data_IF_881478716237
#
_entry.id   IF_881478716237
#
_cell.length_a   1.000
_cell.length_b   1.000
_cell.length_c   1.000
_cell.angle_alpha   90.00
_cell.angle_beta   90.00
_cell.angle_gamma   90.00
#
_symmetry.space_group_name_H-M   'P 1'
#
loop_
_entity.id
_entity.type
_entity.pdbx_description
1 polymer ?
#
# COMPACT_ATOMS: atom_id res chain seq x y z
N UNK A 1 -18.47 19.50 -37.69
CA UNK A 1 -17.78 18.99 -36.52
C UNK A 1 -18.41 17.75 -36.22
N UNK A 2 -17.76 16.63 -36.32
CA UNK A 2 -18.04 15.07 -36.01
C UNK A 2 -17.89 14.54 -34.56
N UNK A 3 -18.82 14.04 -33.77
CA UNK A 3 -18.57 13.87 -32.38
C UNK A 3 -17.92 12.23 -32.79
N UNK A 4 -16.65 12.16 -31.95
CA UNK A 4 -16.35 11.06 -31.80
C UNK A 4 -17.38 9.76 -30.70
N UNK A 5 -17.83 9.44 -31.15
CA UNK A 5 -18.57 8.41 -30.36
C UNK A 5 -17.31 7.11 -29.74
N UNK A 6 -16.56 7.32 -29.05
CA UNK A 6 -16.21 6.09 -28.31
C UNK A 6 -16.89 4.69 -27.67
N UNK A 7 -16.55 3.83 -28.07
CA UNK A 7 -17.46 2.77 -27.86
C UNK A 7 -17.24 2.14 -26.57
N UNK A 8 -18.90 1.92 -25.70
CA UNK A 8 -18.84 1.67 -24.88
C UNK A 8 -18.03 0.54 -24.35
N UNK A 9 -16.90 0.29 -23.58
CA UNK A 9 -16.18 -0.91 -22.77
C UNK A 9 -16.96 -1.55 -22.40
N UNK A 10 -15.95 -3.13 -22.84
CA UNK A 10 -17.00 -4.26 -22.66
C UNK A 10 -16.88 -4.42 -21.41
N UNK A 11 -18.51 -4.52 -20.29
CA UNK A 11 -17.99 -5.04 -19.13
C UNK A 11 -17.70 -6.11 -18.96
N UNK A 12 -16.65 -6.36 -17.79
CA UNK A 12 -16.18 -7.50 -17.43
C UNK A 12 -16.94 -8.36 -16.68
N UNK A 13 -17.37 -9.64 -17.20
CA UNK A 13 -18.86 -10.48 -16.46
C UNK A 13 -18.16 -10.60 -15.16
N UNK A 14 -19.05 -10.12 -14.28
CA UNK A 14 -18.76 -10.91 -12.98
C UNK A 14 -18.68 -12.44 -12.59
N UNK A 15 -17.42 -13.02 -12.69
CA UNK A 15 -17.70 -14.80 -12.58
C UNK A 15 -18.44 -14.77 -11.04
N UNK A 16 -19.24 -15.78 -11.21
CA UNK A 16 -19.77 -16.54 -10.18
C UNK A 16 -18.87 -17.14 -8.97
N UNK A 17 -19.58 -17.01 -8.07
CA UNK A 17 -18.70 -16.70 -6.59
C UNK A 17 -18.11 -18.75 -6.79
N UNK A 18 -18.32 -19.51 -7.27
CA UNK A 18 -17.94 -20.82 -7.32
C UNK A 18 -16.88 -21.05 -8.12
N UNK A 19 -16.71 -20.45 -9.48
CA UNK A 19 -15.64 -19.61 -10.14
C UNK A 19 -14.31 -19.59 -9.23
N UNK A 20 -14.24 -18.38 -8.78
CA UNK A 20 -13.65 -18.03 -7.79
C UNK A 20 -12.93 -18.97 -6.72
N UNK A 21 -13.75 -19.71 -6.13
CA UNK A 21 -13.11 -20.43 -5.56
C UNK A 21 -12.36 -21.78 -5.83
N UNK A 22 -13.05 -21.77 -7.18
CA UNK A 22 -12.08 -23.40 -7.69
C UNK A 22 -10.75 -23.04 -8.53
N UNK A 23 -10.80 -21.30 -8.83
CA UNK A 23 -9.37 -21.29 -9.35
C UNK A 23 -8.59 -20.78 -8.06
N UNK A 24 -9.42 -20.60 -7.11
CA UNK A 24 -8.29 -20.34 -5.34
C UNK A 24 -7.99 -21.86 -5.34
N UNK A 25 -8.54 -22.91 -5.39
CA UNK A 25 -8.69 -24.55 -4.97
C UNK A 25 -7.19 -24.36 -6.32
N UNK A 26 -7.07 -23.87 -7.38
CA UNK A 26 -6.51 -24.35 -8.31
C UNK A 26 -5.10 -24.18 -8.42
N UNK A 27 -5.40 -23.39 -7.98
CA UNK A 27 -3.54 -22.21 -7.23
C UNK A 27 -3.24 -22.70 -6.21
N UNK A 28 -3.89 -22.46 -4.82
CA UNK A 28 -3.83 -23.19 -3.70
C UNK A 28 -2.82 -25.04 -3.98
N UNK A 29 -3.43 -25.35 -4.80
CA UNK A 29 -2.88 -27.10 -5.19
C UNK A 29 -1.36 -26.55 -5.76
N UNK A 30 -1.35 -25.47 -6.93
CA UNK A 30 -0.21 -25.02 -6.93
C UNK A 30 0.88 -24.82 -6.56
N UNK A 31 0.30 -24.34 -4.97
CA UNK A 31 0.96 -23.95 -3.96
C UNK A 31 1.22 -22.43 -3.79
N UNK A 32 0.65 -21.74 -4.49
CA UNK A 32 0.52 -20.43 -4.52
C UNK A 32 -0.89 -19.80 -3.69
N UNK A 33 -0.35 -19.21 -2.15
CA UNK A 33 -1.34 -18.87 -1.27
C UNK A 33 -2.68 -17.75 -1.85
N UNK A 34 -3.31 -17.90 -1.31
CA UNK A 34 -4.84 -17.44 -1.87
C UNK A 34 -5.34 -16.77 -1.02
N UNK A 35 -6.49 -15.85 -1.26
CA UNK A 35 -7.26 -14.94 -0.72
C UNK A 35 -8.63 -14.73 -1.14
N UNK A 36 -9.82 -14.41 -1.04
CA UNK A 36 -10.77 -13.56 -1.59
C UNK A 36 -10.70 -11.73 -1.31
N UNK A 37 -10.86 -11.12 -2.56
CA UNK A 37 -11.13 -9.57 -2.74
C UNK A 37 -11.95 -9.26 -2.73
N UNK A 38 -12.45 -8.11 -1.97
CA UNK A 38 -13.76 -7.55 -2.40
C UNK A 38 -13.85 -6.60 -3.66
N UNK A 39 -14.74 -5.76 -4.47
CA UNK A 39 -14.77 -4.85 -4.87
C UNK A 39 -13.93 -3.54 -4.16
N UNK A 40 -13.53 -2.99 -5.76
CA UNK A 40 -12.05 -2.20 -5.63
C UNK A 40 -10.75 -2.78 -5.05
N UNK A 41 -10.45 -4.53 -5.53
CA UNK A 41 -9.45 -5.15 -5.13
C UNK A 41 -8.71 -5.31 -3.78
N UNK A 42 -9.54 -4.89 -3.23
CA UNK A 42 -9.38 -4.60 -1.49
C UNK A 42 -9.57 -6.00 -0.75
N UNK A 43 -8.74 -6.59 0.08
CA UNK A 43 -8.39 -7.70 0.78
C UNK A 43 -9.66 -7.44 1.93
N UNK A 44 -10.17 -8.50 2.55
CA UNK A 44 -10.97 -8.26 3.98
C UNK A 44 -10.01 -8.23 4.96
N UNK A 45 -10.36 -7.00 5.64
CA UNK A 45 -9.75 -6.50 6.59
C UNK A 45 -9.68 -7.30 8.26
N UNK A 46 -9.18 -6.98 9.33
CA UNK A 46 -9.03 -7.73 10.24
C UNK A 46 -10.36 -7.91 10.93
N UNK A 47 -10.82 -8.79 11.62
CA UNK A 47 -11.45 -9.32 12.34
C UNK A 47 -11.99 -8.81 13.53
N UNK A 48 -13.35 -8.59 13.78
CA UNK A 48 -13.66 -7.59 15.28
C UNK A 48 -11.78 -8.19 16.79
N UNK A 49 -11.96 -9.44 16.59
CA UNK A 49 -11.00 -10.13 17.61
C UNK A 49 -10.11 -9.54 17.36
N UNK A 50 -9.70 -9.66 16.19
CA UNK A 50 -8.02 -8.92 15.66
C UNK A 50 -7.79 -7.87 15.90
N UNK A 51 -8.77 -6.83 15.59
CA UNK A 51 -8.87 -4.86 15.57
C UNK A 51 -8.37 -4.94 17.23
N UNK A 52 -8.56 -5.83 18.02
CA UNK A 52 -8.41 -5.80 19.68
C UNK A 52 -7.24 -6.04 20.27
N UNK A 53 -6.43 -6.72 19.06
CA UNK A 53 -4.82 -7.66 19.05
C UNK A 53 -5.37 -9.20 19.76
N UNK A 54 -6.46 -9.44 20.01
CA UNK A 54 -7.09 -11.15 20.91
C UNK A 54 -6.23 -11.97 20.22
N UNK A 55 -6.06 -12.27 18.85
CA UNK A 55 -5.51 -13.02 17.89
C UNK A 55 -3.93 -13.21 18.01
N UNK A 56 -3.94 -13.36 19.46
CA UNK A 56 -2.15 -13.36 19.34
C UNK A 56 -1.46 -12.86 19.08
N UNK A 57 -1.55 -11.36 18.23
CA UNK A 57 -0.21 -10.30 18.61
C UNK A 57 0.41 -10.34 16.40
N UNK A 58 -0.46 -9.84 15.78
CA UNK A 58 -0.15 -9.40 14.20
C UNK A 58 -0.66 -8.45 14.11
N UNK A 59 0.29 -7.13 15.04
CA UNK A 59 -0.21 -5.97 15.16
C UNK A 59 0.16 -5.65 13.88
N UNK A 60 0.80 -6.27 13.23
CA UNK A 60 1.97 -5.22 12.24
C UNK A 60 2.07 -6.25 10.53
N UNK A 61 1.68 -6.66 10.66
CA UNK A 61 1.44 -7.20 8.50
C UNK A 61 2.86 -7.18 8.36
N UNK A 62 4.07 -7.08 9.59
CA UNK A 62 5.05 -6.85 9.02
C UNK A 62 6.13 -8.11 9.20
N UNK A 63 5.72 -9.44 9.89
CA UNK A 63 5.71 -10.90 10.20
C UNK A 63 4.97 -11.55 9.39
N UNK A 64 5.68 -12.24 8.40
CA UNK A 64 5.21 -13.49 7.38
C UNK A 64 4.73 -14.81 8.86
N UNK A 65 3.71 -15.21 8.69
CA UNK A 65 2.98 -16.49 9.86
C UNK A 65 1.53 -16.16 9.46
N UNK A 66 1.10 -17.64 9.68
CA UNK A 66 -0.08 -17.69 9.28
C UNK A 66 -0.95 -16.92 10.44
N UNK A 67 -2.00 -16.49 9.84
CA UNK A 67 -3.29 -15.53 11.17
C UNK A 67 -4.35 -17.05 12.13
N UNK A 68 -3.88 -17.10 13.28
CA UNK A 68 -4.91 -17.79 13.82
C UNK A 68 -6.54 -17.86 13.62
N UNK A 69 -7.00 -16.93 13.11
CA UNK A 69 -8.26 -16.38 12.80
C UNK A 69 -9.03 -17.61 11.85
N UNK A 70 -10.26 -18.18 11.96
CA UNK A 70 -10.81 -19.11 11.06
C UNK A 70 -11.39 -18.43 10.52
N UNK A 71 -11.20 -16.94 10.22
CA UNK A 71 -12.04 -16.27 8.95
C UNK A 71 -10.78 -15.92 8.41
N UNK A 72 -11.24 -15.06 7.05
CA UNK A 72 -10.52 -14.09 6.36
C UNK A 72 -10.24 -12.80 7.05
N UNK A 73 -8.99 -12.62 7.51
CA UNK A 73 -8.68 -11.71 8.26
C UNK A 73 -7.04 -11.30 7.85
N UNK A 74 -6.41 -10.10 8.55
CA UNK A 74 -5.13 -9.54 8.17
C UNK A 74 -4.95 -9.05 6.72
N UNK A 75 -5.80 -9.02 6.20
CA UNK A 75 -5.33 -9.01 4.62
C UNK A 75 -4.61 -9.81 3.47
N UNK A 76 -3.73 -9.54 3.22
CA UNK A 76 -2.58 -10.23 2.54
C UNK A 76 -2.01 -11.48 3.17
N UNK A 77 -2.05 -11.59 4.46
CA UNK A 77 -1.45 -12.41 5.76
C UNK A 77 -2.40 -13.47 5.86
N UNK A 78 -3.69 -12.86 5.46
CA UNK A 78 -5.01 -14.34 5.30
C UNK A 78 -4.59 -15.38 3.83
N UNK A 79 -3.71 -14.81 3.30
CA UNK A 79 -3.16 -15.91 1.85
C UNK A 79 -3.24 -17.04 2.74
N UNK A 80 -3.61 -18.40 2.06
CA UNK A 80 -3.05 -19.90 2.23
C UNK A 80 -3.23 -20.57 1.14
N UNK A 81 -2.22 -21.83 1.50
CA UNK A 81 -2.87 -23.23 0.18
C UNK A 81 -3.21 -24.02 0.61
N UNK A 82 -3.78 -23.78 2.34
CA UNK A 82 -4.65 -25.23 2.63
C UNK A 82 -6.21 -25.15 2.37
N UNK A 83 -6.44 -26.15 1.52
CA UNK A 83 -7.32 -26.02 1.12
C UNK A 83 -8.40 -26.73 1.87
N UNK A 84 -8.54 -27.13 2.51
CA UNK A 84 -9.35 -26.89 4.03
C UNK A 84 -9.40 -26.20 4.51
N UNK A 85 -8.74 -24.76 4.62
CA UNK A 85 -9.41 -23.29 4.90
C UNK A 85 -9.74 -22.76 3.90
N UNK A 86 -9.25 -22.84 2.62
CA UNK A 86 -10.13 -22.10 1.66
C UNK A 86 -11.54 -22.49 1.54
N UNK A 87 -12.07 -23.77 1.56
CA UNK A 87 -13.40 -24.16 1.49
C UNK A 87 -13.84 -24.16 2.81
N UNK A 88 -13.17 -23.89 4.09
CA UNK A 88 -14.03 -23.61 4.83
C UNK A 88 -15.46 -23.36 5.21
N UNK A 89 -16.58 -23.37 6.15
CA UNK A 89 -17.15 -22.49 6.07
C UNK A 89 -17.25 -21.05 6.63
N UNK A 90 -16.07 -20.40 7.69
CA UNK A 90 -15.44 -19.68 8.25
C UNK A 90 -15.14 -18.49 6.64
N UNK A 91 -14.74 -19.05 5.56
CA UNK A 91 -14.58 -18.77 4.42
C UNK A 91 -15.90 -18.56 3.35
N UNK A 92 -16.47 -19.24 3.79
CA UNK A 92 -17.43 -19.12 2.12
C UNK A 92 -18.37 -17.96 2.76
N UNK A 93 -18.50 -16.76 3.40
CA UNK A 93 -18.96 -15.71 3.37
C UNK A 93 -18.22 -14.82 2.42
N UNK A 94 -16.89 -14.83 2.83
CA UNK A 94 -15.68 -14.35 2.04
C UNK A 94 -15.86 -14.69 0.73
N UNK A 95 -15.93 -15.97 0.40
CA UNK A 95 -15.69 -16.51 -0.86
C UNK A 95 -16.84 -16.09 -1.78
N UNK A 96 -18.28 -15.66 -0.94
CA UNK A 96 -19.93 -15.45 -1.55
C UNK A 96 -19.58 -13.63 -2.33
N UNK A 97 -18.83 -12.65 -1.03
CA UNK A 97 -18.44 -11.01 -1.36
C UNK A 97 -17.35 -10.87 -2.41
N UNK A 98 -16.81 -11.68 -2.38
CA UNK A 98 -15.52 -11.80 -3.44
C UNK A 98 -16.06 -11.87 -5.22
N UNK A 99 -15.17 -10.54 -5.51
CA UNK A 99 -15.45 -10.13 -6.85
C UNK A 99 -14.44 -10.62 -8.27
N UNK A 100 -13.16 -11.62 -6.87
CA UNK A 100 -11.75 -11.87 -7.65
C UNK A 100 -10.85 -12.68 -6.58
N UNK A 101 -10.28 -13.49 -7.37
CA UNK A 101 -8.82 -14.36 -6.17
C UNK A 101 -7.63 -13.71 -6.34
N UNK A 102 -7.93 -12.88 -4.89
CA UNK A 102 -6.54 -12.62 -5.07
C UNK A 102 -5.15 -13.83 -4.74
N UNK A 103 -4.19 -13.38 -4.67
CA UNK A 103 -2.71 -14.84 -4.36
C UNK A 103 -1.53 -13.30 -3.55
N UNK A 104 -1.11 -14.31 -2.62
CA UNK A 104 0.37 -13.74 -2.06
C UNK A 104 1.99 -13.81 -3.04
N UNK A 105 2.17 -13.09 -3.76
CA UNK A 105 3.11 -13.72 -4.90
C UNK A 105 4.55 -14.07 -3.73
N UNK A 106 5.05 -13.32 -3.15
CA UNK A 106 5.90 -14.07 -1.96
C UNK A 106 5.73 -15.07 -1.33
N UNK A 107 4.37 -15.83 -1.08
CA UNK A 107 4.54 -16.95 0.03
C UNK A 107 3.76 -17.99 -1.44
N UNK A 108 4.40 -17.81 -2.67
CA UNK A 108 4.04 -18.50 -3.66
C UNK A 108 5.56 -18.48 -4.31
N UNK A 109 6.67 -18.50 -3.76
CA UNK A 109 7.89 -18.11 -4.57
C UNK A 109 7.72 -17.04 -5.61
N UNK A 110 7.00 -16.35 -5.60
CA UNK A 110 7.49 -15.31 -7.04
C UNK A 110 7.11 -13.92 -6.72
N UNK A 111 7.72 -12.99 -7.62
CA UNK A 111 7.50 -11.59 -7.53
C UNK A 111 6.25 -11.50 -8.66
N UNK A 112 5.81 -10.37 -8.39
CA UNK A 112 5.19 -9.67 -9.86
C UNK A 112 5.45 -8.44 -9.90
N UNK A 113 5.90 -7.53 -11.38
CA UNK A 113 5.51 -6.40 -11.05
C UNK A 113 4.54 -5.68 -12.43
N UNK A 114 3.70 -4.78 -11.48
CA UNK A 114 2.53 -4.04 -12.07
C UNK A 114 3.26 -2.99 -12.62
N UNK A 115 2.84 -3.20 -14.30
CA UNK A 115 2.97 -2.03 -14.84
C UNK A 115 1.48 -1.00 -14.74
N UNK A 116 1.31 -0.20 -15.02
CA UNK A 116 -0.27 0.44 -14.72
C UNK A 116 -0.40 0.82 -15.90
N UNK A 117 0.21 1.75 -16.95
CA UNK A 117 0.43 2.27 -18.01
C UNK A 117 1.33 1.24 -19.67
N UNK A 118 1.14 2.37 -20.78
CA UNK A 118 1.97 1.63 -22.19
C UNK A 118 3.48 2.74 -21.73
N UNK A 119 3.65 3.39 -21.34
CA UNK A 119 4.81 3.99 -20.85
C UNK A 119 5.72 3.16 -20.16
N UNK A 120 5.30 2.03 -19.05
CA UNK A 120 6.05 2.03 -18.23
C UNK A 120 6.25 0.49 -18.93
N UNK A 121 5.39 -0.11 -19.40
CA UNK A 121 5.78 -1.35 -20.25
C UNK A 121 6.80 -0.95 -21.43
N UNK A 122 6.42 -0.11 -22.05
CA UNK A 122 7.70 0.46 -23.26
C UNK A 122 9.16 -0.13 -22.52
N UNK A 123 9.19 1.27 -21.29
CA UNK A 123 10.21 0.76 -21.23
C UNK A 123 10.80 -0.37 -19.60
N UNK A 124 9.96 -1.65 -19.60
CA UNK A 124 10.05 -2.56 -19.19
C UNK A 124 10.63 -3.68 -20.17
N UNK A 125 10.36 -3.68 -21.69
CA UNK A 125 10.77 -4.13 -22.63
C UNK A 125 12.18 -3.74 -23.02
N UNK A 126 12.76 -2.42 -23.00
CA UNK A 126 13.65 -2.19 -22.98
C UNK A 126 14.68 -2.75 -21.82
N UNK A 127 14.29 -2.76 -20.70
CA UNK A 127 15.43 -2.85 -19.30
C UNK A 127 15.33 -3.78 -18.72
N UNK A 128 14.00 -4.87 -19.09
CA UNK A 128 14.12 -5.94 -18.19
C UNK A 128 14.00 -7.03 -18.91
N UNK A 129 14.62 -8.30 -18.52
CA UNK A 129 14.16 -9.65 -19.09
C UNK A 129 12.91 -10.48 -19.30
N UNK A 130 12.82 -10.55 -20.31
CA UNK A 130 11.03 -11.30 -20.40
C UNK A 130 10.85 -12.62 -19.61
N UNK A 131 9.61 -12.73 -19.12
CA UNK A 131 9.28 -13.37 -18.48
C UNK A 131 7.65 -13.77 -19.03
N UNK A 132 6.97 -14.27 -17.50
CA UNK A 132 5.46 -14.62 -17.95
C UNK A 132 4.87 -13.29 -17.46
N UNK A 133 3.57 -13.26 -18.95
CA UNK A 133 2.96 -12.07 -18.98
C UNK A 133 1.52 -11.55 -18.60
N UNK A 134 0.93 -11.16 -17.91
CA UNK A 134 -1.09 -11.36 -17.92
C UNK A 134 -1.21 -10.01 -18.40
N UNK A 135 -2.31 -10.00 -19.31
CA UNK A 135 -2.71 -8.72 -19.40
C UNK A 135 -3.95 -7.92 -18.30
N UNK A 136 -3.66 -6.72 -17.90
CA UNK A 136 -4.56 -6.12 -17.17
C UNK A 136 -5.74 -4.60 -17.83
N UNK A 137 -6.50 -3.95 -17.12
CA UNK A 137 -7.27 -3.51 -18.24
C UNK A 137 -5.97 -2.12 -18.65
N UNK A 138 -5.05 -1.80 -17.54
CA UNK A 138 -4.30 -0.96 -18.11
C UNK A 138 -3.30 -0.55 -18.74
N UNK A 139 -2.33 -2.25 -18.44
CA UNK A 139 -1.44 -2.49 -18.56
C UNK A 139 -1.02 -4.05 -18.35
N UNK A 140 0.33 -4.00 -17.42
CA UNK A 140 0.38 -5.99 -17.74
C UNK A 140 0.90 -6.29 -16.50
N UNK A 141 1.27 -7.31 -15.87
CA UNK A 141 1.76 -7.76 -14.38
C UNK A 141 2.84 -8.73 -15.22
N UNK A 142 4.00 -8.73 -14.83
CA UNK A 142 5.18 -9.57 -15.37
C UNK A 142 5.49 -10.44 -13.81
N UNK A 143 5.57 -11.91 -14.12
CA UNK A 143 5.85 -12.61 -12.96
C UNK A 143 7.23 -13.09 -13.08
N UNK A 144 7.56 -13.43 -11.70
CA UNK A 144 9.37 -13.62 -11.90
C UNK A 144 9.25 -14.81 -10.88
N UNK A 145 10.00 -15.96 -11.30
CA UNK A 145 10.11 -16.67 -9.65
C UNK A 145 11.17 -15.99 -9.14
N UNK A 146 11.29 -16.10 -7.97
CA UNK A 146 12.12 -15.48 -6.48
C UNK A 146 11.21 -14.38 -5.97
N UNK A 147 11.60 -14.24 -4.90
CA UNK A 147 11.09 -13.36 -3.99
C UNK A 147 11.64 -11.89 -3.48
N UNK A 148 11.38 -10.72 -2.88
CA UNK A 148 11.76 -9.60 -2.75
C UNK A 148 10.52 -8.37 -1.99
N UNK A 149 11.74 -7.55 -1.78
CA UNK A 149 10.60 -6.57 -0.70
C UNK A 149 9.70 -6.25 -1.32
N UNK A 150 8.36 -6.23 -1.24
CA UNK A 150 7.62 -5.38 -2.37
C UNK A 150 7.89 -3.25 -2.13
N UNK A 151 7.57 -3.18 -2.86
CA UNK A 151 7.33 -1.58 -3.13
C UNK A 151 6.33 -1.05 -4.25
N UNK A 152 6.03 0.14 -3.59
CA UNK A 152 5.11 0.64 -4.94
C UNK A 152 5.44 1.77 -5.47
N UNK A 153 5.57 2.43 -6.46
CA UNK A 153 5.65 3.85 -7.25
C UNK A 153 7.26 3.34 -7.17
N UNK A 154 7.93 2.23 -7.77
CA UNK A 154 9.48 2.36 -7.85
C UNK A 154 9.59 2.85 -8.84
N UNK A 155 9.31 3.35 -9.72
CA UNK A 155 9.03 3.89 -11.10
C UNK A 155 7.32 4.39 -11.30
N UNK A 156 7.27 5.51 -12.20
CA UNK A 156 5.94 6.23 -12.66
C UNK A 156 5.29 5.01 -13.28
N UNK A 157 3.97 4.41 -12.22
CA UNK A 157 3.23 3.80 -13.35
C UNK A 157 3.99 2.42 -13.43
N UNK A 158 5.00 1.92 -12.15
CA UNK A 158 5.36 0.75 -12.08
C UNK A 158 5.53 0.43 -10.57
N UNK A 159 4.80 -0.75 -9.99
CA UNK A 159 4.62 -1.25 -8.33
C UNK A 159 5.24 -3.09 -8.31
N UNK A 160 6.05 -3.12 -7.18
CA UNK A 160 6.45 -4.48 -7.00
C UNK A 160 5.46 -4.94 -6.00
N UNK A 161 4.99 -6.22 -6.31
CA UNK A 161 4.62 -7.40 -5.23
C UNK A 161 4.92 -8.60 -5.20
N UNK A 162 5.17 -8.52 -3.97
CA UNK A 162 5.80 -9.75 -3.51
C UNK A 162 5.82 -10.24 -2.09
N UNK A 163 6.65 -9.80 -1.22
CA UNK A 163 6.28 -10.46 0.04
C UNK A 163 5.80 -9.48 0.98
N UNK A 164 4.99 -10.03 1.74
CA UNK A 164 4.02 -9.01 2.59
C UNK A 164 3.01 -7.94 1.50
N UNK A 165 2.71 -8.61 0.68
CA UNK A 165 1.81 -7.83 -0.40
C UNK A 165 0.86 -8.92 -0.84
N UNK A 166 0.25 -8.84 -1.89
CA UNK A 166 -0.77 -8.90 -2.65
C UNK A 166 -1.17 -8.83 -4.13
N UNK A 167 -1.49 -9.90 -4.71
CA UNK A 167 -1.74 -9.37 -6.17
C UNK A 167 -2.98 -10.09 -6.82
N UNK A 168 -3.91 -9.61 -7.86
CA UNK A 168 -5.21 -9.89 -8.62
C UNK A 168 -4.92 -11.08 -9.50
N UNK A 169 -5.30 -12.35 -9.23
CA UNK A 169 -5.13 -13.18 -10.35
C UNK A 169 -6.18 -12.58 -11.54
N UNK A 170 -5.42 -12.80 -12.46
CA UNK A 170 -6.13 -12.03 -13.77
C UNK A 170 -5.94 -13.64 -14.86
N UNK A 171 -5.22 -14.36 -14.56
CA UNK A 171 -4.76 -15.80 -15.52
C UNK A 171 -3.98 -16.09 -15.60
N UNK A 172 -2.87 -17.13 -16.03
CA UNK A 172 -2.40 -17.74 -16.64
C UNK A 172 -1.48 -17.03 -16.89
N UNK A 173 -1.74 -16.57 -18.09
CA UNK A 173 -1.09 -15.46 -18.66
C UNK A 173 0.12 -15.77 -20.00
N UNK A 174 0.77 -15.64 -20.35
CA UNK A 174 1.76 -16.15 -21.30
C UNK A 174 2.77 -16.34 -21.08
N UNK A 175 4.05 -17.14 -21.54
CA UNK A 175 5.37 -17.28 -21.92
C UNK A 175 5.85 -17.84 -20.13
N UNK A 176 6.94 -18.37 -20.67
CA UNK A 176 7.91 -18.69 -19.61
C UNK A 176 8.01 -17.74 -18.79
N UNK A 177 7.70 -18.47 -17.21
CA UNK A 177 8.45 -17.55 -15.60
C UNK A 177 9.86 -17.98 -15.55
N UNK A 178 10.67 -16.65 -15.76
CA UNK A 178 12.34 -16.47 -15.34
C UNK A 178 12.53 -16.21 -14.22
N UNK A 179 13.90 -16.02 -13.63
CA UNK A 179 14.11 -16.02 -12.65
C UNK A 179 14.06 -14.89 -12.44
N UNK A 180 13.59 -14.07 -11.02
CA UNK A 180 14.09 -12.65 -10.49
C UNK A 180 15.13 -12.09 -11.10
N UNK A 181 15.53 -11.27 -11.83
CA UNK A 181 16.24 -10.69 -12.43
C UNK A 181 16.92 -9.53 -11.08
N UNK A 182 18.37 -8.99 -11.34
CA UNK A 182 18.77 -8.12 -10.17
C UNK A 182 18.28 -6.67 -10.66
N UNK A 183 17.84 -6.59 -12.32
CA UNK A 183 17.55 -5.06 -12.34
C UNK A 183 15.85 -4.87 -11.80
N UNK A 184 15.26 -6.30 -12.04
CA UNK A 184 14.20 -6.06 -10.81
C UNK A 184 14.59 -5.84 -9.36
N UNK A 185 15.28 -6.45 -8.88
CA UNK A 185 15.66 -5.81 -7.29
C UNK A 185 15.96 -4.79 -7.36
N UNK A 186 16.94 -4.12 -8.33
CA UNK A 186 17.82 -2.87 -8.22
C UNK A 186 16.54 -1.83 -7.87
N UNK A 187 15.62 -1.96 -8.98
CA UNK A 187 14.62 -0.90 -8.69
C UNK A 187 13.56 -0.55 -7.05
N UNK A 188 14.00 -1.25 -6.46
CA UNK A 188 13.14 -1.67 -4.82
C UNK A 188 14.56 -1.15 -4.04
N UNK A 189 16.01 -0.86 -4.64
CA UNK A 189 17.09 -0.29 -3.99
C UNK A 189 16.43 1.27 -3.91
N UNK A 190 15.92 1.84 -2.85
CA UNK A 190 15.90 3.95 -3.07
C UNK A 190 17.22 3.54 -3.24
N UNK A 191 17.87 4.35 -3.64
CA UNK A 191 19.38 5.43 -4.13
C UNK A 191 19.06 6.08 -2.82
N UNK A 192 20.42 5.76 -2.15
CA UNK A 192 20.72 6.82 -1.03
C UNK A 192 19.97 8.47 -2.03
N UNK A 193 19.10 8.92 -1.69
CA UNK A 193 18.47 10.19 -2.20
C UNK A 193 20.20 11.25 -2.51
N UNK A 194 20.82 11.29 -3.78
CA UNK A 194 22.25 12.11 -3.62
C UNK A 194 21.93 12.88 -2.07
N UNK A 195 23.13 12.48 -1.00
CA UNK A 195 22.98 13.41 0.13
C UNK A 195 22.85 14.89 0.01
N UNK A 196 22.05 15.11 -0.27
CA UNK A 196 21.63 16.92 -0.55
C UNK A 196 22.86 17.24 0.30
N UNK A 197 24.12 18.14 0.03
CA UNK A 197 25.02 18.39 0.03
C UNK A 197 24.97 18.83 1.59
N UNK A 198 25.68 18.44 2.64
CA UNK A 198 24.91 18.45 3.70
C UNK A 198 24.86 19.46 3.74
N UNK A 199 24.11 20.58 4.02
CA UNK A 199 24.15 22.01 4.24
C UNK A 199 25.31 22.28 4.96
N UNK A 200 26.43 22.86 4.28
CA UNK A 200 27.51 22.94 5.69
C UNK A 200 27.09 23.03 6.63
N UNK A 201 27.64 22.38 7.79
CA UNK A 201 26.89 22.64 9.62
C UNK A 201 27.45 24.02 9.38
N UNK A 202 27.37 25.07 8.21
CA UNK A 202 26.81 26.76 9.31
C UNK A 202 26.41 26.04 10.99
N UNK A 203 27.27 26.22 11.78
CA UNK A 203 26.73 25.77 13.26
C UNK A 203 25.66 27.07 13.23
N UNK A 204 24.42 26.55 13.03
CA UNK A 204 22.97 27.68 13.34
C UNK A 204 23.96 27.59 14.86
N UNK A 205 24.03 29.37 15.12
CA UNK A 205 24.04 29.57 16.68
C UNK A 205 22.75 29.13 17.35
N UNK A 206 22.85 28.56 18.23
CA UNK A 206 22.19 27.94 19.71
C UNK A 206 21.27 29.30 19.44
N UNK A 207 20.49 30.02 18.48
CA UNK A 207 19.94 31.10 18.55
C UNK A 207 18.75 30.79 20.16
N UNK A 208 18.71 31.00 21.19
CA UNK A 208 18.56 31.38 22.29
C UNK A 208 17.92 32.87 21.97
N UNK A 209 16.71 32.86 22.67
CA UNK A 209 15.95 34.22 22.05
C UNK A 209 15.22 34.78 20.67
N UNK A 210 13.68 34.48 20.78
CA UNK A 210 13.19 35.88 20.31
C UNK A 210 13.47 35.88 18.77
N UNK A 211 13.75 34.78 17.73
CA UNK A 211 14.10 35.08 16.34
C UNK A 211 12.71 35.05 15.56
N UNK A 212 12.10 36.19 15.00
CA UNK A 212 11.18 36.12 14.13
C UNK A 212 10.91 34.55 13.19
N UNK A 213 10.50 33.61 13.39
CA UNK A 213 9.84 32.44 12.72
C UNK A 213 9.78 33.18 11.55
N UNK A 214 10.25 32.95 9.68
CA UNK A 214 9.77 32.95 8.91
C UNK A 214 8.54 33.08 8.20
N UNK A 215 7.47 32.50 9.28
CA UNK A 215 6.41 32.16 8.89
C UNK A 215 5.20 33.39 9.90
N UNK A 216 6.16 34.19 9.75
CA UNK A 216 5.82 35.83 10.82
C UNK A 216 4.90 35.67 11.92
N UNK A 217 3.69 34.85 12.21
CA UNK A 217 2.65 34.71 13.05
C UNK A 217 2.17 33.85 13.68
N UNK A 218 2.11 33.46 15.13
CA UNK A 218 1.36 32.81 15.37
C UNK A 218 -0.09 32.63 14.68
N UNK A 219 -0.73 33.57 14.26
CA UNK A 219 -1.83 33.28 13.34
C UNK A 219 -1.89 32.15 12.07
N UNK A 220 -0.75 32.70 11.48
CA UNK A 220 -0.41 31.40 10.33
C UNK A 220 -0.24 30.24 10.81
N UNK A 221 0.36 30.07 11.83
CA UNK A 221 0.88 28.40 12.01
C UNK A 221 -0.64 28.11 12.72
N UNK A 222 -1.62 28.79 13.03
CA UNK A 222 -2.76 28.56 13.73
C UNK A 222 -3.68 28.39 12.57
N UNK A 223 -3.80 29.05 11.46
CA UNK A 223 -4.28 28.92 10.40
C UNK A 223 -3.92 27.73 9.42
N UNK A 224 -2.68 27.22 9.62
CA UNK A 224 -2.18 25.76 9.16
C UNK A 224 -2.93 24.73 9.92
N UNK A 225 -2.82 24.42 10.75
CA UNK A 225 -3.44 24.03 11.88
C UNK A 225 -4.96 23.51 11.47
N UNK A 226 -5.31 24.55 11.78
CA UNK A 226 -7.04 24.28 11.37
C UNK A 226 -7.03 23.87 9.85
N UNK A 227 -6.86 24.09 8.89
CA UNK A 227 -6.97 23.62 7.87
C UNK A 227 -6.68 22.42 7.61
N UNK A 228 -5.23 21.77 8.16
CA UNK A 228 -5.56 20.63 8.06
C UNK A 228 -6.24 19.53 9.49
N UNK A 229 -6.48 20.34 10.26
CA UNK A 229 -7.80 19.37 10.99
C UNK A 229 -9.21 19.33 10.01
N UNK A 230 -9.12 20.61 9.38
CA UNK A 230 -10.21 20.56 8.46
C UNK A 230 -10.27 19.34 7.09
N UNK A 231 -8.95 19.33 6.75
CA UNK A 231 -8.68 18.53 5.45
C UNK A 231 -8.92 16.99 6.51
N UNK A 232 -8.56 16.61 7.10
CA UNK A 232 -8.55 15.43 7.79
C UNK A 232 -10.43 15.06 8.03
N UNK A 233 -11.10 15.86 9.04
CA UNK A 233 -11.95 15.49 9.21
C UNK A 233 -13.34 15.33 7.90
N UNK A 234 -13.06 16.40 6.87
CA UNK A 234 -13.75 16.34 5.28
C UNK A 234 -13.18 14.56 4.71
N UNK A 235 -12.24 14.07 4.82
CA UNK A 235 -11.64 12.66 4.42
C UNK A 235 -13.24 11.82 4.26
N UNK A 236 -13.43 11.83 3.70
CA UNK A 236 -14.60 10.48 3.11
C UNK A 236 -14.09 8.96 3.10
N UNK A 237 -12.92 9.14 2.12
CA UNK A 237 -12.10 7.68 1.56
C UNK A 237 -10.59 8.01 2.17
N UNK A 238 -9.85 6.77 2.48
CA UNK A 238 -8.53 6.62 2.56
C UNK A 238 -7.96 7.42 3.55
N UNK A 239 -8.93 7.87 4.85
CA UNK A 239 -8.28 8.03 5.43
C UNK A 239 -7.01 8.34 6.26
N UNK A 240 -6.14 7.26 6.67
CA UNK A 240 -5.06 6.94 6.69
C UNK A 240 -4.49 7.97 5.93
N UNK A 241 -3.91 7.48 4.37
CA UNK A 241 -3.44 8.36 3.76
C UNK A 241 -3.59 9.85 3.28
N UNK A 242 -4.82 10.27 3.72
CA UNK A 242 -4.87 12.01 4.18
C UNK A 242 -4.16 12.30 5.24
N UNK A 243 -4.71 11.88 6.68
CA UNK A 243 -3.62 11.70 7.81
C UNK A 243 -2.32 12.07 7.25
N UNK A 244 -1.51 11.44 6.97
CA UNK A 244 -0.04 11.07 7.21
C UNK A 244 0.48 12.49 5.73
N UNK A 245 -0.42 12.16 4.62
CA UNK A 245 -0.15 13.39 3.93
C UNK A 245 -0.41 14.98 4.70
N UNK A 246 -1.54 14.68 5.38
CA UNK A 246 -1.58 16.14 6.14
C UNK A 246 0.04 16.57 7.10
N UNK A 247 0.17 15.69 7.68
CA UNK A 247 1.33 15.31 9.04
C UNK A 247 2.46 15.94 7.58
N UNK A 248 2.80 15.29 7.15
CA UNK A 248 3.68 15.67 6.14
C UNK A 248 3.82 16.75 5.65
N UNK A 249 2.72 17.70 4.88
CA UNK A 249 2.55 18.85 5.05
C UNK A 249 2.55 19.84 5.87
N UNK A 250 2.33 19.70 7.36
CA UNK A 250 2.48 20.21 8.42
C UNK A 250 3.78 20.64 8.66
N UNK A 251 4.54 19.33 8.91
CA UNK A 251 6.06 19.34 9.19
C UNK A 251 6.96 20.25 7.96
N UNK A 252 6.86 19.79 6.79
CA UNK A 252 7.43 20.31 6.20
C UNK A 252 7.39 22.39 5.77
N UNK A 253 6.26 22.29 5.92
CA UNK A 253 6.25 24.10 6.27
C UNK A 253 6.62 24.21 8.13
N UNK A 254 6.49 23.47 8.99
CA UNK A 254 6.65 23.85 10.17
C UNK A 254 7.89 23.23 11.10
N UNK A 255 8.16 21.99 10.77
CA UNK A 255 8.68 21.20 11.40
C UNK A 255 10.10 21.71 12.01
N UNK A 256 10.77 22.36 10.70
CA UNK A 256 11.79 23.35 11.46
C UNK A 256 12.22 24.86 11.96
N UNK A 257 11.08 24.95 12.18
CA UNK A 257 10.81 26.59 12.76
C UNK A 257 10.62 26.40 14.25
N UNK A 258 10.68 25.07 14.96
CA UNK A 258 10.60 25.12 16.63
C UNK A 258 9.47 25.74 16.63
N UNK A 259 7.58 26.45 16.15
CA UNK A 259 7.02 26.73 16.19
C UNK A 259 6.06 25.87 16.12
N UNK A 260 5.66 24.47 16.09
CA UNK A 260 4.82 23.80 16.60
C UNK A 260 5.07 23.17 17.87
N UNK A 261 3.75 23.05 18.59
CA UNK A 261 4.02 22.52 20.02
C UNK A 261 3.42 21.47 20.08
N UNK A 262 3.85 20.82 21.16
CA UNK A 262 2.49 19.50 21.16
C UNK A 262 1.18 19.43 21.99
N UNK A 263 0.67 21.17 21.72
CA UNK A 263 -0.87 21.36 21.81
C UNK A 263 -1.31 21.16 20.26
N UNK A 264 -0.68 21.47 19.19
CA UNK A 264 -0.91 21.52 17.70
C UNK A 264 -1.02 20.11 17.54
N UNK A 265 0.20 19.27 17.46
CA UNK A 265 0.30 17.95 17.33
C UNK A 265 -0.92 16.81 17.84
N UNK A 266 -1.25 17.48 19.29
CA UNK A 266 -2.59 16.61 19.87
C UNK A 266 -3.44 17.10 19.31
N UNK A 267 -4.02 18.45 18.57
CA UNK A 267 -4.93 19.14 18.00
C UNK A 267 -5.28 18.20 16.63
N UNK A 268 -3.93 17.66 15.68
CA UNK A 268 -4.30 16.86 14.58
C UNK A 268 -4.16 15.99 14.57
N UNK A 269 -3.92 14.78 16.24
CA UNK A 269 -3.84 13.59 16.53
C UNK A 269 -5.77 13.69 17.13
N UNK A 270 -6.17 14.75 17.30
CA UNK A 270 -7.79 14.55 17.76
C UNK A 270 -8.19 14.40 16.77
N UNK A 271 -8.54 15.27 15.86
CA UNK A 271 -8.93 15.09 14.59
C UNK A 271 -8.91 13.70 13.34
N UNK A 272 -7.53 13.48 13.74
CA UNK A 272 -7.20 11.73 12.74
C UNK A 272 -7.93 10.78 13.24
N UNK A 273 -8.10 10.81 15.25
CA UNK A 273 -9.05 9.71 15.75
C UNK A 273 -10.55 9.81 15.82
N UNK A 274 -10.92 10.99 15.53
CA UNK A 274 -12.16 11.19 15.41
C UNK A 274 -12.90 10.85 13.85
N UNK A 275 -11.99 10.38 13.33
CA UNK A 275 -11.81 9.49 11.78
C UNK A 275 -11.38 8.03 12.11
N UNK A 276 -11.68 7.89 13.19
CA UNK A 276 -11.36 6.61 13.54
C UNK A 276 -9.90 5.90 13.31
N UNK A 277 -8.92 6.64 13.21
CA UNK A 277 -7.11 6.11 13.15
C UNK A 277 -6.67 6.14 14.66
N UNK A 278 -6.43 5.15 14.93
CA UNK A 278 -5.86 4.57 16.44
C UNK A 278 -4.50 5.86 16.76
N UNK A 279 -4.58 5.63 18.10
CA UNK A 279 -3.59 6.57 18.77
C UNK A 279 -2.29 6.21 18.13
N UNK A 280 -1.73 5.22 18.49
CA UNK A 280 -0.34 4.24 17.60
C UNK A 280 -0.57 4.77 15.87
N UNK A 281 -1.67 4.60 14.95
CA UNK A 281 -1.20 4.96 14.08
C UNK A 281 -1.29 6.37 13.84
N UNK A 282 -1.28 7.24 14.17
CA UNK A 282 -1.20 8.33 14.41
C UNK A 282 0.02 8.71 14.53
N UNK A 283 0.29 8.26 15.97
CA UNK A 283 2.23 8.37 16.66
C UNK A 283 2.96 7.76 15.66
N UNK A 284 2.61 6.50 14.58
CA UNK A 284 3.26 6.19 13.43
C UNK A 284 3.94 6.86 12.43
N UNK A 285 2.43 7.29 11.97
CA UNK A 285 2.40 8.07 10.79
C UNK A 285 3.07 9.79 10.84
N UNK A 286 2.73 10.34 12.25
CA UNK A 286 4.23 11.56 12.41
C UNK A 286 5.48 11.11 12.55
N UNK A 287 5.59 10.05 12.69
CA UNK A 287 6.72 9.57 13.07
C UNK A 287 7.92 9.50 11.70
N UNK A 288 6.97 8.78 10.87
CA UNK A 288 7.21 8.04 9.19
C UNK A 288 7.64 9.63 8.91
N UNK A 289 6.28 10.64 8.84
CA UNK A 289 6.47 11.95 8.00
C UNK A 289 7.98 13.00 8.55
N UNK A 290 8.09 12.88 9.93
CA UNK A 290 9.27 13.29 10.60
C UNK A 290 10.81 12.78 9.55
N UNK A 291 10.80 11.51 9.83
CA UNK A 291 11.67 10.64 9.36
C UNK A 291 11.67 11.25 7.63
N UNK A 292 11.17 11.10 7.08
CA UNK A 292 10.44 11.41 5.39
C UNK A 292 11.56 12.37 5.36
N UNK A 293 11.43 13.58 6.37
CA UNK A 293 11.81 15.17 6.36
C UNK A 293 13.37 15.21 6.61
N UNK A 294 13.58 14.67 7.62
CA UNK A 294 14.94 14.36 7.96
C UNK A 294 14.72 15.52 9.43
N UNK A 295 13.86 15.31 10.18
CA UNK A 295 13.23 16.08 11.80
C UNK A 295 13.70 14.98 12.63
#
# INVERSE_FOLDING_TARGET
>A
MTADCKPPRPRVAKRPPVEHLRTALALAAAGVPVLPLRAGKVPFGNCHACAAGACGGRPHMKHAGPCRCPGVCHAWAAATTESAVIASPAWATAWRQAVCVGYHPGGGGLTVVDFDNADAIAWARTALPATRTVPTTRGEHWIYRGTMGSSNAVRPGVDIKSTMSYARWLGPGTGTMTALPNAVRALAVKEPSPACPAPHAVAVPALGGGGECRHRTPAYLDRGIAMAEQRITEARSAVHTTVYRTFLAVLSTHGRCGCLTDAHVARLFTAAQAKGESPRHCADAWANARTQLGL
#
